data_IF_663933482736
#
_entry.id   IF_663933482736
#
_cell.length_a   1.000
_cell.length_b   1.000
_cell.length_c   1.000
_cell.angle_alpha   90.00
_cell.angle_beta   90.00
_cell.angle_gamma   90.00
#
_symmetry.space_group_name_H-M   'P 1'
#
loop_
_entity.id
_entity.type
_entity.pdbx_description
1 polymer ?
#
# COMPACT_ATOMS: atom_id res chain seq x y z
N UNK A 1 13.77 18.96 10.14
CA UNK A 1 13.19 19.42 8.63
C UNK A 1 11.95 20.07 9.16
N UNK A 2 11.25 21.30 8.89
CA UNK A 2 9.95 21.42 8.98
C UNK A 2 8.72 20.83 8.25
N UNK A 3 7.63 20.61 8.80
CA UNK A 3 6.66 19.81 8.35
C UNK A 3 6.03 20.10 6.83
N UNK A 4 6.21 21.33 6.91
CA UNK A 4 6.21 22.43 5.33
C UNK A 4 7.31 22.12 4.86
N UNK A 5 8.45 21.89 5.13
CA UNK A 5 9.25 21.52 3.94
C UNK A 5 9.18 20.42 3.37
N UNK A 6 8.81 19.20 4.55
CA UNK A 6 8.74 18.03 3.71
C UNK A 6 7.55 17.72 3.04
N UNK A 7 6.34 18.29 3.04
CA UNK A 7 5.16 18.52 2.79
C UNK A 7 5.16 19.26 1.14
N UNK A 8 6.21 20.04 0.96
CA UNK A 8 6.74 21.29 0.04
C UNK A 8 7.58 20.38 -1.14
N UNK A 9 8.38 19.41 -0.67
CA UNK A 9 9.67 18.76 -1.42
C UNK A 9 8.75 17.76 -2.23
N UNK A 10 7.53 17.02 -1.33
CA UNK A 10 6.54 16.15 -2.81
C UNK A 10 5.11 16.74 -3.30
N UNK A 11 5.18 18.06 -2.82
CA UNK A 11 4.17 18.40 -3.72
C UNK A 11 4.56 18.85 -5.26
N UNK A 12 5.96 19.37 -5.44
CA UNK A 12 6.23 20.73 -6.12
C UNK A 12 7.15 19.37 -7.28
N UNK A 13 7.39 18.09 -6.98
CA UNK A 13 8.22 17.22 -7.66
C UNK A 13 7.52 16.65 -9.34
N UNK A 14 5.93 16.74 -9.15
CA UNK A 14 5.21 16.13 -10.27
C UNK A 14 4.48 17.02 -10.92
N UNK A 15 4.53 18.29 -11.65
CA UNK A 15 3.30 18.87 -12.97
C UNK A 15 3.21 19.84 -11.77
N UNK A 16 3.57 20.85 -13.20
CA UNK A 16 3.13 22.43 -13.30
C UNK A 16 1.56 22.43 -13.25
N UNK A 17 1.41 23.11 -12.39
CA UNK A 17 -0.21 23.77 -12.07
C UNK A 17 -0.60 23.80 -13.98
N UNK A 18 -1.25 23.32 -14.54
CA UNK A 18 -1.69 23.04 -15.61
C UNK A 18 -2.71 23.88 -15.65
N UNK A 19 -3.04 25.15 -16.00
CA UNK A 19 -4.24 25.75 -15.83
C UNK A 19 -5.29 25.43 -17.11
N UNK A 20 -6.50 25.07 -16.33
CA UNK A 20 -7.61 24.06 -17.17
C UNK A 20 -8.19 25.32 -18.55
N UNK A 21 -7.63 25.08 -19.93
CA UNK A 21 -8.39 26.01 -20.86
C UNK A 21 -10.01 25.24 -21.35
N UNK A 22 -10.92 26.12 -20.29
CA UNK A 22 -12.28 25.50 -20.79
C UNK A 22 -12.45 26.59 -22.22
N UNK A 23 -12.62 25.25 -22.73
CA UNK A 23 -12.93 25.19 -24.64
C UNK A 23 -14.20 24.38 -25.19
N UNK A 24 -15.02 23.67 -24.05
CA UNK A 24 -16.04 22.91 -25.37
C UNK A 24 -16.53 23.51 -25.91
N UNK A 25 -16.12 22.46 -27.48
CA UNK A 25 -16.43 22.80 -28.60
C UNK A 25 -17.44 21.30 -28.68
N UNK A 26 -18.77 21.05 -29.09
CA UNK A 26 -19.27 20.44 -29.42
C UNK A 26 -18.84 19.73 -30.88
N UNK A 27 -19.17 18.24 -30.88
CA UNK A 27 -18.46 17.54 -32.21
C UNK A 27 -20.36 17.85 -32.95
N UNK A 28 -20.09 18.47 -33.97
CA UNK A 28 -20.82 18.12 -35.12
C UNK A 28 -20.82 17.19 -36.21
N UNK A 29 -21.06 15.91 -35.78
CA UNK A 29 -21.41 14.29 -36.89
C UNK A 29 -20.05 14.07 -37.37
N UNK A 30 -19.87 12.66 -37.46
CA UNK A 30 -19.55 11.84 -38.55
C UNK A 30 -18.15 11.16 -38.28
N UNK A 31 -17.74 10.37 -38.39
CA UNK A 31 -16.88 9.28 -38.68
C UNK A 31 -16.94 7.39 -37.70
N UNK A 32 -16.97 6.96 -38.25
CA UNK A 32 -16.97 5.42 -37.49
C UNK A 32 -15.77 5.14 -37.59
N UNK A 33 -15.40 5.10 -36.41
CA UNK A 33 -14.34 4.02 -35.82
C UNK A 33 -14.06 4.46 -34.60
N UNK A 34 -14.68 3.55 -33.74
CA UNK A 34 -14.40 3.56 -32.30
C UNK A 34 -13.10 2.91 -32.04
N UNK A 35 -11.94 3.56 -32.08
CA UNK A 35 -10.64 3.46 -31.77
C UNK A 35 -11.45 4.42 -30.01
N UNK A 36 -11.69 3.76 -29.11
CA UNK A 36 -12.42 3.33 -28.05
C UNK A 36 -10.64 2.87 -27.22
N UNK A 37 -10.12 4.52 -27.64
CA UNK A 37 -8.70 4.31 -25.99
C UNK A 37 -8.66 3.16 -25.39
N UNK A 38 -8.25 2.13 -25.61
CA UNK A 38 -8.24 0.81 -24.40
C UNK A 38 -6.92 1.69 -23.83
N UNK A 39 -7.43 2.72 -22.63
CA UNK A 39 -6.82 2.60 -21.22
C UNK A 39 -6.79 1.26 -21.44
N UNK A 40 -5.60 0.63 -21.06
CA UNK A 40 -5.26 -0.63 -20.77
C UNK A 40 -5.45 -0.19 -19.24
N UNK A 41 -6.47 -0.27 -18.90
CA UNK A 41 -6.98 -1.00 -17.25
C UNK A 41 -5.86 -1.84 -17.29
N UNK A 42 -4.63 -1.70 -17.30
CA UNK A 42 -3.70 -2.70 -17.25
C UNK A 42 -3.99 -3.25 -15.07
N UNK A 43 -4.20 -4.24 -15.63
CA UNK A 43 -4.89 -5.35 -14.42
C UNK A 43 -5.05 -4.68 -13.44
N UNK A 44 -5.13 -3.50 -12.76
CA UNK A 44 -4.57 -3.23 -11.22
C UNK A 44 -4.19 -4.08 -10.33
N UNK A 45 -5.45 -5.37 -10.43
CA UNK A 45 -5.28 -6.20 -9.92
C UNK A 45 -3.65 -7.42 -10.08
N UNK A 46 -3.39 -7.48 -11.31
CA UNK A 46 -2.15 -7.90 -11.99
C UNK A 46 -0.92 -6.94 -10.71
N UNK A 47 -0.94 -5.86 -10.64
CA UNK A 47 0.21 -4.92 -10.21
C UNK A 47 0.24 -5.45 -8.78
N UNK A 48 1.95 -5.30 -8.04
CA UNK A 48 1.56 -5.29 -6.79
C UNK A 48 1.33 -3.74 -6.32
N UNK A 49 0.38 -4.27 -5.40
CA UNK A 49 -0.55 -3.49 -4.05
C UNK A 49 -0.31 -2.06 -3.81
N UNK A 50 1.53 -2.45 -3.56
CA UNK A 50 2.41 -1.89 -2.75
C UNK A 50 3.01 -0.68 -2.99
N UNK A 51 3.61 -0.66 -4.44
CA UNK A 51 4.18 0.59 -4.72
C UNK A 51 3.38 1.42 -5.86
N UNK A 52 3.76 2.99 -5.96
CA UNK A 52 2.58 4.17 -6.42
C UNK A 52 2.86 3.29 -8.03
N UNK A 53 1.38 3.10 -8.36
CA UNK A 53 1.11 3.31 -10.35
C UNK A 53 2.50 2.69 -11.12
N UNK A 54 2.59 2.48 -11.81
CA UNK A 54 4.19 2.22 -12.56
C UNK A 54 5.41 2.33 -11.96
N UNK A 55 5.60 2.42 -10.49
CA UNK A 55 6.72 2.16 -9.76
C UNK A 55 7.99 0.21 -10.71
N UNK A 56 8.02 0.71 -11.57
CA UNK A 56 8.88 -1.09 -11.62
C UNK A 56 9.99 -1.85 -10.56
N UNK A 57 10.26 -0.99 -9.52
CA UNK A 57 10.79 -1.21 -8.74
C UNK A 57 10.44 -2.15 -8.15
N UNK A 58 8.97 -2.69 -8.17
CA UNK A 58 8.11 -3.70 -7.21
C UNK A 58 8.73 -4.87 -7.21
N UNK A 59 9.45 -5.75 -7.80
CA UNK A 59 10.40 -6.86 -7.46
C UNK A 59 11.15 -7.38 -6.54
N UNK A 60 11.72 -6.25 -6.42
CA UNK A 60 12.80 -6.06 -5.60
C UNK A 60 12.67 -6.45 -3.79
N UNK A 61 11.59 -6.16 -3.18
CA UNK A 61 11.27 -6.07 -2.28
C UNK A 61 11.07 -7.82 -1.50
N UNK A 62 11.29 -7.94 -0.42
CA UNK A 62 11.64 -9.37 0.35
C UNK A 62 10.50 -9.57 0.46
N UNK A 63 9.16 -9.28 0.44
CA UNK A 63 8.00 -9.29 0.85
C UNK A 63 7.25 -9.75 -0.42
N UNK A 64 7.85 -9.00 -1.80
CA UNK A 64 7.09 -9.40 -2.64
C UNK A 64 7.88 -10.62 -3.65
N UNK A 65 9.46 -11.05 -3.07
CA UNK A 65 9.47 -12.54 -3.68
C UNK A 65 8.84 -13.68 -3.69
N UNK A 66 8.01 -13.89 -2.66
CA UNK A 66 7.29 -15.03 -2.35
C UNK A 66 6.07 -14.82 -3.91
N UNK A 67 5.48 -14.10 -3.60
CA UNK A 67 4.57 -13.25 -4.64
C UNK A 67 5.23 -13.56 -6.31
N UNK A 68 5.90 -13.00 -6.36
CA UNK A 68 6.50 -12.95 -7.65
C UNK A 68 6.66 -14.07 -8.38
N UNK A 69 7.45 -15.22 -7.30
CA UNK A 69 7.66 -16.43 -7.55
C UNK A 69 6.53 -17.33 -7.79
N UNK A 70 5.47 -17.29 -6.76
CA UNK A 70 4.00 -17.59 -7.12
C UNK A 70 3.58 -17.07 -9.07
N UNK A 71 3.99 -16.37 -8.97
CA UNK A 71 3.21 -15.97 -10.36
C UNK A 71 4.29 -16.54 -11.20
N UNK A 72 5.41 -15.92 -11.62
CA UNK A 72 6.44 -17.20 -12.28
C UNK A 72 5.97 -18.99 -12.55
N UNK A 73 5.76 -19.54 -11.37
CA UNK A 73 5.40 -20.98 -11.41
C UNK A 73 4.29 -20.93 -12.09
N UNK A 74 2.85 -20.24 -11.45
CA UNK A 74 1.89 -20.08 -12.56
C UNK A 74 1.57 -19.85 -13.58
N UNK A 75 2.39 -19.05 -14.28
CA UNK A 75 2.55 -19.01 -15.63
C UNK A 75 3.36 -20.31 -16.94
N UNK A 76 3.85 -20.94 -16.16
CA UNK A 76 4.87 -21.99 -16.68
C UNK A 76 3.64 -23.15 -16.19
N UNK A 77 2.83 -23.36 -15.41
CA UNK A 77 1.61 -24.28 -15.61
C UNK A 77 0.38 -24.38 -16.69
N UNK A 78 -0.48 -25.44 -17.12
CA UNK A 78 -1.25 -25.40 -18.09
C UNK A 78 -2.15 -24.74 -17.57
N UNK A 79 -3.16 -23.40 -18.15
CA UNK A 79 -4.10 -22.88 -17.44
C UNK A 79 -5.26 -23.65 -16.94
N UNK A 80 -5.80 -23.15 -16.20
CA UNK A 80 -7.37 -24.13 -15.84
C UNK A 80 -6.82 -25.51 -15.00
N UNK A 81 -5.78 -26.03 -15.13
CA UNK A 81 -4.82 -26.96 -14.21
C UNK A 81 -4.98 -26.88 -12.95
N UNK A 82 -5.51 -28.10 -12.26
CA UNK A 82 -5.83 -27.81 -10.94
C UNK A 82 -4.44 -27.27 -10.11
N UNK A 83 -3.22 -27.31 -10.13
CA UNK A 83 -2.18 -26.71 -9.50
C UNK A 83 -2.32 -25.16 -10.22
N UNK A 84 -2.22 -24.82 -11.07
CA UNK A 84 -2.52 -23.58 -11.35
C UNK A 84 -3.69 -23.01 -10.85
N UNK A 85 -4.61 -23.90 -10.85
CA UNK A 85 -5.99 -22.93 -9.71
C UNK A 85 -5.81 -22.50 -8.49
N UNK A 86 -4.86 -23.53 -7.81
CA UNK A 86 -4.41 -23.83 -6.68
C UNK A 86 -3.46 -22.36 -6.33
N UNK A 87 -2.85 -22.51 -7.39
CA UNK A 87 -1.70 -21.17 -6.91
C UNK A 87 -2.62 -20.05 -7.61
N UNK A 88 -2.79 -19.52 -8.62
CA UNK A 88 -4.01 -18.68 -8.95
C UNK A 88 -5.12 -17.82 -7.51
N UNK A 89 -5.26 -18.96 -6.72
CA UNK A 89 -6.25 -18.87 -5.50
C UNK A 89 -5.26 -18.15 -4.69
N UNK A 90 -4.01 -18.86 -4.16
CA UNK A 90 -3.30 -18.59 -3.70
C UNK A 90 -2.78 -16.57 -3.51
N UNK A 91 -2.41 -16.65 -4.63
CA UNK A 91 -1.64 -15.65 -5.33
C UNK A 91 -3.36 -14.19 -4.69
N UNK A 92 -4.40 -14.57 -5.19
CA UNK A 92 -5.33 -13.94 -5.32
C UNK A 92 -5.95 -13.79 -3.41
N UNK A 93 -5.76 -14.71 -2.89
CA UNK A 93 -5.80 -14.74 -1.42
C UNK A 93 -4.78 -13.66 -1.05
N UNK A 94 -3.44 -13.70 -0.78
CA UNK A 94 -2.23 -13.00 -0.90
C UNK A 94 -2.77 -11.60 -1.23
N UNK A 95 -3.05 -11.58 -2.34
CA UNK A 95 -3.36 -10.23 -2.69
C UNK A 95 -4.62 -9.08 -1.75
N UNK A 96 -5.53 -9.92 -1.48
CA UNK A 96 -6.65 -9.13 -1.20
C UNK A 96 -5.86 -9.05 0.40
N UNK A 97 -5.38 -9.96 1.23
CA UNK A 97 -5.05 -9.70 2.40
C UNK A 97 -3.94 -8.19 2.40
N UNK A 98 -3.29 -7.91 1.42
CA UNK A 98 -2.64 -6.87 1.15
C UNK A 98 -3.53 -5.85 1.09
N UNK A 99 -4.53 -5.96 -0.02
CA UNK A 99 -5.72 -4.62 -0.18
C UNK A 99 -5.83 -4.74 0.88
N UNK A 100 -6.55 -5.51 2.28
CA UNK A 100 -7.00 -5.07 3.34
C UNK A 100 -6.10 -4.53 4.23
N UNK A 101 -5.50 -5.06 4.54
CA UNK A 101 -4.64 -4.58 5.36
C UNK A 101 -3.87 -2.89 4.97
N UNK A 102 -3.61 -2.25 3.68
CA UNK A 102 -3.58 -1.42 3.12
C UNK A 102 -5.27 -0.55 3.46
N UNK A 103 -6.13 -1.41 3.03
CA UNK A 103 -7.72 -0.25 3.99
C UNK A 103 -7.50 0.00 5.12
N UNK A 104 -7.36 -1.08 5.93
CA UNK A 104 -7.19 -0.62 7.51
C UNK A 104 -6.35 0.32 7.65
N UNK A 105 -5.25 0.38 7.37
CA UNK A 105 -3.86 1.83 8.17
C UNK A 105 -4.88 2.59 7.24
N UNK A 106 -5.37 2.86 5.89
CA UNK A 106 -5.65 4.29 5.26
C UNK A 106 -6.60 4.56 6.42
N UNK A 107 -8.07 3.60 6.86
CA UNK A 107 -8.70 4.13 7.87
C UNK A 107 -8.53 5.35 8.85
N UNK A 108 -7.10 4.10 9.59
CA UNK A 108 -6.45 4.76 10.87
C UNK A 108 -6.09 6.07 10.37
N UNK A 109 -5.31 6.23 9.18
CA UNK A 109 -4.50 7.51 8.54
C UNK A 109 -5.88 8.71 8.69
N UNK A 110 -6.77 8.13 7.90
CA UNK A 110 -7.92 9.27 7.52
C UNK A 110 -8.33 9.62 9.28
N UNK A 111 -8.58 8.80 9.99
CA UNK A 111 -8.94 9.33 11.19
C UNK A 111 -8.23 10.38 12.11
N UNK A 112 -6.62 10.09 11.75
CA UNK A 112 -6.31 11.50 12.28
C UNK A 112 -6.06 12.47 11.61
N UNK A 113 -6.24 12.74 10.40
CA UNK A 113 -6.80 13.92 9.78
C UNK A 113 -6.04 13.32 8.50
N UNK A 114 -5.37 12.98 8.23
CA UNK A 114 -4.75 12.73 7.18
C UNK A 114 -5.15 12.61 5.85
N UNK A 115 -6.50 12.88 5.43
CA UNK A 115 -7.45 12.43 4.25
C UNK A 115 -6.41 12.36 3.28
N UNK A 116 -6.08 13.87 2.87
CA UNK A 116 -5.56 13.99 1.74
C UNK A 116 -4.04 13.13 1.24
N UNK A 117 -3.05 13.12 2.66
CA UNK A 117 -2.15 12.58 2.55
C UNK A 117 -1.99 10.70 2.86
N UNK A 118 -2.79 10.25 3.43
CA UNK A 118 -2.91 9.00 3.70
C UNK A 118 -2.13 8.06 2.28
N UNK A 119 -2.56 8.44 1.18
CA UNK A 119 -2.37 7.72 0.03
C UNK A 119 -0.68 7.90 -0.27
N UNK A 120 0.07 9.24 0.23
CA UNK A 120 0.81 9.23 0.06
C UNK A 120 2.19 8.42 1.21
N UNK A 121 1.16 8.60 2.65
CA UNK A 121 2.20 8.02 3.85
C UNK A 121 1.85 6.55 3.87
N UNK A 122 1.46 5.96 3.17
CA UNK A 122 1.28 4.88 2.25
C UNK A 122 1.81 4.18 1.19
N UNK A 123 2.07 4.96 0.46
CA UNK A 123 2.98 4.76 -0.83
C UNK A 123 4.63 4.56 -0.31
N UNK A 124 5.06 2.83 -0.72
CA UNK A 124 6.51 2.94 -0.38
C UNK A 124 7.33 2.65 -1.91
N UNK A 125 8.25 3.37 -1.88
CA UNK A 125 8.75 3.09 -3.39
C UNK A 125 10.38 2.44 -2.71
N UNK A 126 10.99 2.00 -3.73
CA UNK A 126 12.61 2.25 -3.61
C UNK A 126 13.33 3.11 -2.80
N UNK A 127 13.05 4.21 -3.27
CA UNK A 127 13.08 5.61 -2.40
C UNK A 127 12.88 5.88 -1.61
N UNK A 128 12.24 5.00 -0.74
CA UNK A 128 11.70 5.26 0.84
C UNK A 128 12.87 4.57 1.82
N UNK A 129 13.42 5.42 2.38
CA UNK A 129 14.26 5.02 3.25
C UNK A 129 14.20 5.65 4.61
N UNK A 130 14.79 5.03 5.46
CA UNK A 130 14.45 5.59 6.91
C UNK A 130 15.42 6.74 7.71
N UNK A 131 14.44 7.52 8.10
CA UNK A 131 15.01 9.09 8.50
C UNK A 131 16.00 8.80 9.51
N UNK A 132 16.20 7.92 10.27
CA UNK A 132 16.94 7.99 11.24
C UNK A 132 17.61 6.76 11.95
N UNK A 133 18.63 6.18 11.92
CA UNK A 133 18.77 4.54 12.48
C UNK A 133 18.05 4.24 13.81
N UNK A 134 18.00 5.50 15.06
CA UNK A 134 17.34 5.24 16.27
C UNK A 134 15.65 4.93 15.69
N UNK A 135 15.64 5.91 14.54
CA UNK A 135 13.68 5.49 14.36
C UNK A 135 13.42 4.31 13.88
N UNK A 136 14.47 3.60 13.24
CA UNK A 136 14.70 2.05 12.65
C UNK A 136 14.47 0.91 14.02
N UNK A 137 14.73 1.37 14.83
CA UNK A 137 14.79 0.54 16.08
C UNK A 137 13.38 0.56 17.06
N UNK A 138 13.05 1.91 17.06
CA UNK A 138 11.54 2.49 17.70
C UNK A 138 10.35 2.19 16.89
N UNK A 139 10.52 1.96 15.34
CA UNK A 139 9.45 1.73 14.43
C UNK A 139 8.88 0.29 14.26
N UNK A 140 10.18 -0.94 14.59
CA UNK A 140 9.98 -1.74 14.88
C UNK A 140 9.82 -2.24 15.86
N UNK A 141 10.26 -1.69 16.70
CA UNK A 141 9.21 -2.07 18.35
C UNK A 141 7.70 -1.89 18.43
N UNK A 142 7.46 -0.80 17.57
CA UNK A 142 6.33 -0.07 17.49
C UNK A 142 5.63 -0.86 16.99
N UNK A 143 5.68 -1.59 15.66
CA UNK A 143 5.09 -2.40 14.63
C UNK A 143 4.97 -3.64 14.96
N UNK A 144 5.79 -4.52 15.83
CA UNK A 144 5.85 -5.80 16.59
C UNK A 144 4.51 -5.46 17.60
N UNK A 145 4.85 -4.28 18.31
CA UNK A 145 3.88 -4.35 19.48
C UNK A 145 2.09 -3.78 18.80
N UNK A 146 2.18 -3.10 17.66
CA UNK A 146 0.86 -3.08 16.48
C UNK A 146 0.51 -4.51 16.26
N UNK A 147 1.14 -5.37 15.30
CA UNK A 147 0.78 -6.55 15.18
C UNK A 147 0.36 -7.85 16.83
N UNK A 148 1.12 -7.49 17.71
CA UNK A 148 0.64 -8.57 19.06
C UNK A 148 -0.77 -7.79 19.50
N UNK A 149 -0.72 -6.35 19.64
CA UNK A 149 -1.98 -5.77 19.85
C UNK A 149 -3.68 -5.89 19.35
N UNK A 150 -3.10 -5.96 17.82
CA UNK A 150 -4.63 -6.09 16.76
C UNK A 150 -4.44 -6.78 15.96
N UNK A 151 -5.76 -7.08 15.33
CA UNK A 151 -5.93 -7.72 14.35
C UNK A 151 -5.59 -7.06 13.19
N UNK A 152 -5.06 -5.40 12.66
CA UNK A 152 -4.83 -5.18 11.71
C UNK A 152 -4.02 -5.65 10.53
N UNK A 153 -3.13 -6.99 10.97
CA UNK A 153 -2.31 -7.80 10.19
C UNK A 153 -3.06 -9.05 10.52
N UNK A 154 -3.65 -9.98 9.19
CA UNK A 154 -4.29 -11.62 9.09
C UNK A 154 -3.37 -12.50 10.12
N UNK A 155 -3.84 -13.12 10.89
CA UNK A 155 -3.00 -14.39 11.74
C UNK A 155 -2.00 -15.14 10.37
N UNK A 156 -1.11 -15.44 11.02
CA UNK A 156 -0.29 -16.05 10.80
C UNK A 156 1.25 -15.30 9.63
N UNK A 157 0.73 -14.20 9.06
CA UNK A 157 1.27 -13.04 8.42
C UNK A 157 2.69 -12.65 8.96
N UNK A 158 3.77 -12.92 8.28
CA UNK A 158 4.76 -11.97 8.67
C UNK A 158 4.74 -10.47 8.67
N UNK A 159 5.68 -10.00 9.47
CA UNK A 159 5.49 -8.55 9.46
C UNK A 159 6.08 -8.07 8.37
N UNK A 160 5.50 -7.04 7.52
CA UNK A 160 6.23 -6.57 6.11
C UNK A 160 6.70 -5.48 6.55
N UNK A 161 8.57 -5.53 5.99
CA UNK A 161 9.26 -4.68 6.09
C UNK A 161 8.73 -3.24 5.30
N UNK A 162 8.41 -3.78 4.85
CA UNK A 162 7.32 -1.97 4.24
C UNK A 162 6.26 -1.13 5.29
N UNK A 163 5.50 -2.11 5.78
CA UNK A 163 5.01 -1.06 7.27
C UNK A 163 5.96 -0.47 8.36
N UNK A 164 7.94 -1.39 8.50
CA UNK A 164 8.80 0.17 9.13
C UNK A 164 8.93 1.49 8.49
N UNK A 165 9.06 1.20 7.01
CA UNK A 165 8.62 2.79 6.80
C UNK A 165 7.91 3.52 6.82
N UNK A 166 6.61 3.26 7.57
CA UNK A 166 4.89 4.00 7.41
C UNK A 166 5.39 4.42 8.81
N UNK A 167 5.97 3.43 9.81
CA UNK A 167 5.97 3.21 11.01
C UNK A 167 7.07 4.96 11.60
N UNK A 168 8.23 4.51 10.30
CA UNK A 168 9.00 5.98 10.49
C UNK A 168 8.77 7.39 9.91
N UNK A 169 7.53 6.93 8.69
CA UNK A 169 7.13 8.13 8.81
C UNK A 169 6.15 8.84 9.84
N UNK A 170 5.44 7.47 10.64
CA UNK A 170 4.60 8.43 11.69
C UNK A 170 5.04 8.61 12.86
N UNK A 171 6.37 8.08 13.40
CA UNK A 171 7.23 8.95 14.07
C UNK A 171 7.95 10.09 13.76
N UNK A 172 8.14 10.48 12.79
CA UNK A 172 8.57 11.96 12.26
C UNK A 172 7.60 12.65 12.33
N UNK A 173 6.47 12.58 12.02
CA UNK A 173 5.16 13.17 12.36
C UNK A 173 4.51 12.98 13.28
N UNK A 174 5.23 12.60 14.60
CA UNK A 174 4.43 12.73 16.02
C UNK A 174 3.00 12.19 15.88
N UNK A 175 3.08 11.03 15.33
CA UNK A 175 1.50 10.53 14.97
C UNK A 175 1.21 9.02 15.39
N UNK A 176 2.96 8.90 16.24
CA UNK A 176 2.53 6.97 15.80
C UNK A 176 1.81 6.51 16.99
N UNK A 177 1.86 7.03 18.34
CA UNK A 177 1.17 6.79 19.91
C UNK A 177 -0.41 7.05 19.26
N UNK A 178 -1.13 8.18 18.38
CA UNK A 178 -2.52 8.22 18.07
C UNK A 178 -2.33 6.81 17.13
N UNK A 179 -2.07 6.85 15.91
CA UNK A 179 -2.25 5.67 15.58
C UNK A 179 -2.32 4.52 16.14
N UNK A 180 -1.18 4.03 16.86
CA UNK A 180 -1.80 3.24 17.99
C UNK A 180 -3.05 2.32 18.56
N UNK A 181 -3.16 4.11 18.97
CA UNK A 181 -4.34 3.96 19.75
C UNK A 181 -5.94 4.08 19.02
N UNK A 182 -5.88 4.49 17.88
CA UNK A 182 -6.90 3.66 17.09
C UNK A 182 -6.83 2.86 16.53
N UNK A 183 -5.66 2.09 16.43
CA UNK A 183 -5.66 0.64 15.45
C UNK A 183 -6.28 -0.43 16.59
N UNK A 184 -5.43 0.03 18.21
CA UNK A 184 -6.46 -1.11 18.77
C UNK A 184 -7.50 -0.87 19.23
N UNK A 185 -8.21 0.35 19.04
CA UNK A 185 -9.77 0.83 19.28
C UNK A 185 -10.65 0.10 18.54
N UNK A 186 -9.94 0.00 17.10
CA UNK A 186 -10.93 -0.37 15.58
C UNK A 186 -10.28 -1.82 15.36
N UNK A 187 -9.10 -2.30 15.72
CA UNK A 187 -8.84 -3.85 15.63
C UNK A 187 -8.77 -4.42 16.55
N UNK A 188 -8.68 -4.44 17.61
CA UNK A 188 -8.39 -5.24 19.01
C UNK A 188 -8.42 -6.60 18.53
N UNK A 189 -7.33 -6.84 18.95
CA UNK A 189 -7.36 -8.10 19.31
C UNK A 189 -7.47 -8.83 20.45
N UNK A 190 -8.42 -9.91 20.63
CA UNK A 190 -8.64 -10.88 21.73
C UNK A 190 -7.80 -11.33 21.99
N UNK A 191 -7.49 -11.12 23.82
CA UNK A 191 -6.25 -11.23 24.57
C UNK A 191 -7.25 -12.86 24.76
N UNK A 192 -6.59 -14.13 24.10
CA UNK A 192 -6.96 -14.89 24.93
C UNK A 192 -6.50 -15.02 26.44
N UNK A 193 -7.61 -14.44 27.44
CA UNK A 193 -6.95 -15.01 28.60
C UNK A 193 -6.62 -16.17 29.28
N UNK A 194 -5.41 -16.45 28.93
CA UNK A 194 -4.82 -17.83 29.71
C UNK A 194 -5.25 -17.51 31.29
N UNK A 195 -6.32 -17.79 31.44
CA UNK A 195 -7.32 -18.35 32.67
C UNK A 195 -6.79 -19.77 32.65
N UNK A 196 -6.05 -18.84 33.75
CA UNK A 196 -5.14 -20.70 34.35
C UNK A 196 -6.32 -21.71 34.81
#
# INVERSE_FOLDING_TARGET
MCLKDWLCAFCCLRLGCLEYPKNEKQPLVSGNNNQYKTYAVIDDDERNLWSSPHDLSHTEAVDDRMLQSWIQTRNQLEKDSEEWQKLNYEIYTLRQARREVRARWRRILEDLGFQKEAETLLSVTKQSTISNPKNMKRAMELLVKLSDNTTIFPAGWDLPVRYLYIMDRLICLDAVDDFLNIAQKKYPKTKMDISQ
#
